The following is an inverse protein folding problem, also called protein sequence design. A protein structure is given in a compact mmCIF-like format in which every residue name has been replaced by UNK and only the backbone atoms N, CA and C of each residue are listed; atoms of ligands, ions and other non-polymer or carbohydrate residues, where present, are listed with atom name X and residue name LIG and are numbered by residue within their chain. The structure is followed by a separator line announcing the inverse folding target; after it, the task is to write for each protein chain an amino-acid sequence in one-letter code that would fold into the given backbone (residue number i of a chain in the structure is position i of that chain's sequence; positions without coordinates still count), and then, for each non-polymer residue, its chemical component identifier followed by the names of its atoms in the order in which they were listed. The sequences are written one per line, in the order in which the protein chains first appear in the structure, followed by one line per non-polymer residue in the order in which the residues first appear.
data_IF_014037343376
#
_entry.id   IF_014037343376
#
_cell.length_a   1.000
_cell.length_b   1.000
_cell.length_c   1.000
_cell.angle_alpha   90.00
_cell.angle_beta   90.00
_cell.angle_gamma   90.00
#
_symmetry.space_group_name_H-M   'P 1'
#
loop_
_entity.id
_entity.type
_entity.pdbx_description
1 polymer ?
#
# COMPACT_ATOMS: atom_id res chain seq x y z
N UNK A 1 -6.04 13.01 9.85
CA UNK A 1 -5.60 12.27 9.02
C UNK A 1 -6.75 11.69 8.10
N UNK A 2 -6.52 12.54 6.96
CA UNK A 2 -8.00 12.14 6.19
C UNK A 2 -7.47 11.46 4.52
N UNK A 3 -7.83 10.10 3.52
CA UNK A 3 -7.24 9.91 3.00
C UNK A 3 -8.58 10.09 1.79
N UNK A 4 -8.11 10.39 0.65
CA UNK A 4 -8.81 11.05 -0.69
C UNK A 4 -8.28 10.02 -1.96
N UNK A 5 -9.46 9.87 -2.10
CA UNK A 5 -9.83 9.24 -4.00
C UNK A 5 -10.17 10.48 -4.49
N UNK A 6 -9.36 10.89 -5.61
CA UNK A 6 -9.75 12.32 -6.77
C UNK A 6 -10.36 11.39 -7.88
N UNK A 7 -11.50 12.28 -8.90
CA UNK A 7 -11.30 11.66 -9.98
C UNK A 7 -11.95 13.53 -10.89
N UNK A 8 -12.06 13.49 -12.13
CA UNK A 8 -12.23 14.97 -13.03
C UNK A 8 -13.10 15.79 -12.24
N UNK A 9 -14.25 15.02 -12.11
CA UNK A 9 -14.98 15.96 -11.46
C UNK A 9 -15.85 15.52 -9.67
N UNK A 10 -14.67 14.63 -8.97
CA UNK A 10 -15.24 14.91 -7.85
C UNK A 10 -13.89 14.25 -6.66
N UNK A 11 -14.57 14.58 -5.32
CA UNK A 11 -13.34 14.40 -4.60
C UNK A 11 -14.33 13.76 -3.82
N UNK A 12 -13.67 12.26 -3.27
CA UNK A 12 -14.48 11.39 -2.12
C UNK A 12 -13.43 11.05 -0.87
N UNK A 13 -13.89 10.91 0.33
CA UNK A 13 -13.08 10.65 1.55
C UNK A 13 -13.39 9.10 1.79
N UNK A 14 -11.81 8.46 1.90
CA UNK A 14 -11.91 6.78 2.32
C UNK A 14 -12.19 6.60 3.71
N UNK A 15 -12.64 6.08 3.98
CA UNK A 15 -13.07 6.03 5.58
C UNK A 15 -12.02 4.82 6.14
N UNK A 16 -11.69 5.62 7.18
CA UNK A 16 -10.43 5.03 8.40
C UNK A 16 -11.23 3.74 8.50
N UNK A 17 -10.30 2.44 8.95
CA UNK A 17 -10.96 1.56 9.59
C UNK A 17 -9.95 1.44 11.14
N UNK A 18 -10.12 1.91 11.94
CA UNK A 18 -9.51 2.12 13.32
C UNK A 18 -7.66 3.00 13.27
N UNK A 19 -8.30 3.95 12.21
CA UNK A 19 -6.67 4.89 12.07
C UNK A 19 -6.44 4.51 11.06
N UNK A 20 -6.71 3.75 10.27
CA UNK A 20 -5.87 2.83 8.54
C UNK A 20 -6.52 3.60 7.76
N UNK A 21 -5.79 3.28 6.74
CA UNK A 21 -6.60 3.47 5.11
C UNK A 21 -5.67 2.79 4.36
N UNK A 22 -6.27 1.16 4.18
CA UNK A 22 -4.75 0.45 3.11
C UNK A 22 -5.67 1.13 1.85
N UNK A 23 -4.86 1.07 0.88
CA UNK A 23 -5.18 1.85 -0.50
C UNK A 23 -4.47 0.61 -1.44
N UNK A 24 -5.09 0.56 -2.51
CA UNK A 24 -3.97 -0.18 -4.03
C UNK A 24 -5.02 1.17 -5.51
N UNK A 25 -5.72 0.18 -6.07
CA UNK A 25 -5.61 0.73 -7.75
C UNK A 25 -6.66 0.95 -8.20
N UNK A 26 -7.82 0.91 -7.50
CA UNK A 26 -9.41 0.55 -7.35
C UNK A 26 -9.81 2.02 -6.94
N UNK A 27 -11.15 2.73 -7.17
CA UNK A 27 -11.82 3.42 -5.84
C UNK A 27 -12.40 2.57 -4.71
N UNK A 28 -12.64 3.00 -3.51
CA UNK A 28 -13.29 2.28 -2.10
C UNK A 28 -13.97 3.23 -2.06
N UNK A 29 -14.16 4.66 -2.37
CA UNK A 29 -15.41 5.38 -2.25
C UNK A 29 -15.73 6.70 -3.12
N UNK A 30 -15.08 6.73 -4.05
CA UNK A 30 -15.13 7.55 -5.62
C UNK A 30 -15.85 6.89 -6.59
N UNK A 31 -17.07 6.86 -7.28
CA UNK A 31 -17.53 6.59 -8.34
C UNK A 31 -17.96 7.41 -9.11
N UNK A 32 -17.42 8.03 -9.38
CA UNK A 32 -17.24 8.78 -10.92
C UNK A 32 -16.51 8.00 -11.91
N UNK A 33 -17.62 7.19 -12.40
CA UNK A 33 -17.23 6.65 -13.64
C UNK A 33 -17.17 7.46 -15.54
N UNK A 34 -17.01 7.30 -16.37
CA UNK A 34 -17.02 8.45 -17.36
C UNK A 34 -18.32 7.89 -18.12
N UNK A 35 -18.59 6.52 -17.89
CA UNK A 35 -19.98 5.89 -18.14
C UNK A 35 -20.53 4.37 -17.13
N UNK A 36 -21.76 3.84 -17.13
CA UNK A 36 -22.16 3.04 -16.14
C UNK A 36 -21.45 1.66 -16.71
N UNK A 37 -20.81 1.76 -17.96
CA UNK A 37 -20.40 0.36 -18.27
C UNK A 37 -19.18 0.42 -17.44
N UNK A 38 -17.84 1.18 -17.36
CA UNK A 38 -17.05 0.95 -17.05
C UNK A 38 -16.84 0.52 -15.05
N UNK A 39 -16.40 -1.01 -14.97
CA UNK A 39 -16.36 -1.11 -13.89
C UNK A 39 -15.36 -0.66 -12.65
N UNK A 40 -15.64 -0.11 -11.83
CA UNK A 40 -14.76 0.85 -10.68
C UNK A 40 -14.49 -0.45 -10.09
N UNK A 41 -14.74 -1.76 -9.87
CA UNK A 41 -14.34 -2.83 -8.69
C UNK A 41 -13.06 -3.17 -8.54
N UNK A 42 -12.24 -2.70 -9.91
CA UNK A 42 -10.58 -2.63 -10.11
C UNK A 42 -10.09 -4.14 -10.46
N UNK A 43 -9.09 -4.37 -10.75
CA UNK A 43 -8.27 -5.80 -10.97
C UNK A 43 -8.48 -6.81 -10.34
N UNK A 44 -8.57 -8.02 -10.49
CA UNK A 44 -8.37 -9.05 -9.74
C UNK A 44 -7.38 -8.95 -8.53
N UNK A 45 -5.83 -8.54 -9.31
CA UNK A 45 -4.77 -8.33 -8.87
C UNK A 45 -5.07 -7.23 -7.48
N UNK A 46 -5.43 -6.18 -7.97
CA UNK A 46 -5.87 -5.27 -7.20
C UNK A 46 -6.82 -4.99 -5.92
N UNK A 47 -7.60 -6.35 -6.26
CA UNK A 47 -8.43 -6.34 -4.75
C UNK A 47 -7.56 -7.30 -4.13
N UNK A 48 -7.34 -8.42 -4.57
CA UNK A 48 -6.62 -9.41 -3.95
C UNK A 48 -5.02 -8.52 -2.76
N UNK A 49 -4.74 -7.76 -3.39
CA UNK A 49 -2.95 -7.30 -2.52
C UNK A 49 -4.14 -5.59 -1.44
N UNK A 50 -5.08 -5.41 -1.56
CA UNK A 50 -5.78 -4.78 -0.92
C UNK A 50 -6.63 -5.81 0.31
N UNK A 51 -6.60 -7.04 -0.12
CA UNK A 51 -7.32 -7.93 1.39
C UNK A 51 -6.11 -8.54 1.90
N UNK A 52 -4.49 -8.95 0.85
CA UNK A 52 -3.43 -9.24 2.13
C UNK A 52 -3.42 -7.76 2.45
N UNK A 53 -3.31 -6.46 2.31
CA UNK A 53 -2.98 -5.34 3.18
C UNK A 53 -3.99 -5.59 4.96
N UNK A 54 -4.97 -5.82 3.92
CA UNK A 54 -6.10 -5.82 5.52
C UNK A 54 -5.66 -6.47 6.42
N UNK A 55 -5.66 -8.00 5.97
CA UNK A 55 -5.00 -9.45 7.32
C UNK A 55 -3.66 -8.94 7.64
N UNK A 56 -2.91 -8.30 7.22
CA UNK A 56 -1.38 -8.15 7.70
C UNK A 56 -1.63 -7.03 8.60
N UNK A 57 -2.44 -5.96 8.52
CA UNK A 57 -2.52 -4.59 9.34
C UNK A 57 -3.52 -4.77 9.79
N UNK A 58 -4.31 -5.82 10.29
CA UNK A 58 -5.76 -6.35 10.79
C UNK A 58 -6.10 -5.41 12.29
N UNK A 59 -6.21 -4.73 12.59
CA UNK A 59 -6.89 -3.59 13.82
C UNK A 59 -6.89 -4.54 15.21
N UNK A 60 -7.47 -5.75 14.75
CA UNK A 60 -8.03 -6.54 16.01
C UNK A 60 -6.83 -7.48 16.20
N UNK A 61 -5.46 -7.87 15.11
CA UNK A 61 -4.52 -8.93 15.26
C UNK A 61 -3.20 -7.92 15.93
N UNK A 62 -3.23 -6.69 15.24
CA UNK A 62 -2.24 -5.82 15.79
C UNK A 62 -3.02 -4.28 16.11
N UNK A 63 -2.84 -4.12 17.41
CA UNK A 63 -3.99 -2.91 18.11
C UNK A 63 -2.78 -1.76 17.80
N UNK A 64 -1.65 -2.36 17.75
CA UNK A 64 -0.28 -0.91 17.55
C UNK A 64 -0.05 -1.35 16.41
N UNK A 65 0.27 -0.61 15.46
CA UNK A 65 1.62 -1.23 13.79
C UNK A 65 2.64 -0.63 14.49
N UNK A 66 3.72 -1.56 14.65
CA UNK A 66 5.16 -1.31 14.56
C UNK A 66 5.38 -0.70 12.89
N UNK A 67 6.78 -0.69 12.61
CA UNK A 67 7.56 0.34 11.36
C UNK A 67 8.09 -1.06 10.81
N UNK A 68 8.28 -2.61 11.84
CA UNK A 68 8.92 -3.83 11.37
C UNK A 68 7.31 -4.72 11.01
N UNK A 69 6.35 -4.24 11.62
CA UNK A 69 4.82 -5.00 10.76
C UNK A 69 4.41 -4.59 9.70
N UNK A 70 5.36 -3.17 9.46
CA UNK A 70 4.92 -2.78 8.16
C UNK A 70 5.16 -2.83 6.73
N UNK A 71 7.17 -3.57 7.28
CA UNK A 71 7.75 -3.73 6.58
C UNK A 71 7.60 -4.94 6.57
N UNK A 72 7.34 -6.04 7.11
CA UNK A 72 6.76 -7.38 6.41
C UNK A 72 5.11 -7.51 5.70
N UNK A 73 4.00 -6.23 5.96
CA UNK A 73 3.02 -6.18 5.68
C UNK A 73 3.56 -5.94 3.67
N UNK A 74 4.32 -5.12 3.54
CA UNK A 74 4.91 -4.89 2.04
C UNK A 74 5.61 -5.44 1.74
N UNK A 75 6.52 -6.18 2.29
CA UNK A 75 7.08 -7.52 1.53
C UNK A 75 6.02 -8.50 1.40
N UNK A 76 5.17 -8.71 1.43
CA UNK A 76 4.13 -9.88 1.48
C UNK A 76 4.07 -10.37 0.04
N UNK A 77 4.61 -11.48 -0.75
CA UNK A 77 4.88 -12.39 -2.05
C UNK A 77 3.73 -13.15 -2.11
N UNK A 78 2.76 -13.44 -1.07
CA UNK A 78 1.79 -14.21 -1.00
C UNK A 78 0.76 -14.06 -2.43
N UNK A 79 0.66 -15.88 -3.16
CA UNK A 79 0.27 -16.19 -4.64
C UNK A 79 -1.34 -15.39 -4.64
N UNK A 80 -1.75 -14.87 -5.57
CA UNK A 80 -2.63 -13.71 -5.47
C UNK A 80 -2.95 -12.83 -4.57
N UNK A 81 -2.42 -12.06 -4.14
CA UNK A 81 -2.02 -10.87 -2.89
C UNK A 81 -0.75 -10.50 -2.79
N UNK A 82 0.24 -10.38 -3.39
CA UNK A 82 1.19 -9.72 -3.66
C UNK A 82 1.51 -8.40 -3.56
N UNK A 83 2.08 -7.86 -2.66
CA UNK A 83 2.23 -6.08 -2.06
C UNK A 83 3.25 -6.18 -2.96
N UNK A 84 4.90 -7.15 -2.66
CA UNK A 84 5.93 -6.86 -3.42
C UNK A 84 6.08 -7.64 -4.56
N UNK A 85 6.51 -7.43 -5.59
CA UNK A 85 6.23 -8.49 -6.85
C UNK A 85 7.90 -8.37 -7.33
N UNK A 86 8.22 -9.30 -7.45
CA UNK A 86 9.62 -9.53 -7.76
C UNK A 86 9.78 -10.00 -9.43
N UNK A 87 10.42 -9.21 -10.17
CA UNK A 87 10.55 -9.45 -11.35
C UNK A 87 11.67 -10.87 -11.63
N UNK A 88 11.30 -12.06 -11.97
CA UNK A 88 12.18 -12.87 -12.61
C UNK A 88 12.96 -12.85 -13.95
N UNK A 89 13.97 -13.53 -14.07
CA UNK A 89 15.03 -13.42 -15.43
C UNK A 89 13.71 -14.12 -16.81
N UNK A 90 12.96 -14.44 -16.63
CA UNK A 90 11.99 -14.96 -17.31
C UNK A 90 10.37 -13.75 -17.55
N UNK A 91 10.60 -13.00 -16.55
CA UNK A 91 9.29 -11.72 -16.51
C UNK A 91 9.87 -10.90 -17.90
N UNK A 92 8.62 -10.67 -18.22
CA UNK A 92 8.71 -9.52 -19.88
C UNK A 92 8.70 -8.15 -19.03
N UNK A 93 9.75 -7.38 -19.93
CA UNK A 93 9.79 -5.63 -19.27
C UNK A 93 8.43 -5.19 -18.86
N UNK A 94 7.47 -5.76 -19.91
CA UNK A 94 5.94 -5.15 -18.95
C UNK A 94 4.95 -5.50 -17.90
N UNK A 95 5.61 -6.61 -17.25
CA UNK A 95 5.14 -7.14 -15.91
C UNK A 95 5.52 -6.19 -14.87
N UNK A 96 4.51 -6.09 -13.67
CA UNK A 96 4.66 -4.82 -12.85
C UNK A 96 5.97 -5.33 -12.32
N UNK A 97 6.44 -4.61 -11.73
CA UNK A 97 7.40 -4.92 -10.50
C UNK A 97 7.38 -3.76 -9.69
N UNK A 98 7.42 -4.61 -8.41
CA UNK A 98 7.47 -3.67 -6.78
C UNK A 98 9.12 -2.91 -7.27
N UNK A 99 9.00 -1.09 -7.86
CA UNK A 99 10.02 -0.72 -7.92
C UNK A 99 11.00 -0.09 -6.38
N UNK A 100 10.35 -0.06 -5.31
CA UNK A 100 11.13 0.54 -3.73
C UNK A 100 9.56 0.43 -3.09
N UNK A 101 10.17 0.64 -1.95
CA UNK A 101 8.92 0.96 -0.83
C UNK A 101 9.49 2.11 0.05
N UNK A 102 8.56 2.91 0.99
CA UNK A 102 8.81 3.61 1.79
C UNK A 102 8.00 3.72 3.01
N UNK A 103 8.23 3.61 4.28
CA UNK A 103 7.50 4.05 5.76
C UNK A 103 8.33 5.08 6.40
N UNK A 104 7.04 6.32 6.46
CA UNK A 104 7.60 7.50 7.23
C UNK A 104 6.93 7.55 8.75
N UNK A 105 7.67 7.31 9.36
CA UNK A 105 7.45 7.94 11.04
C UNK A 105 7.19 9.37 11.46
N UNK A 106 6.01 9.59 11.62
CA UNK A 106 5.61 11.46 11.27
C UNK A 106 5.22 11.05 13.28
N UNK A 107 6.31 11.89 14.28
CA UNK A 107 5.96 11.98 15.26
C UNK A 107 7.28 13.44 15.57
N UNK A 108 7.31 13.39 16.96
CA UNK A 108 8.58 14.17 17.28
C UNK A 108 9.71 13.79 17.04
N UNK A 109 10.64 13.24 16.12
CA UNK A 109 11.36 12.88 15.18
C UNK A 109 10.66 12.69 13.84
N UNK A 110 10.97 12.63 13.01
CA UNK A 110 10.37 12.27 11.34
C UNK A 110 11.66 11.40 11.12
N UNK A 111 11.31 10.21 10.64
CA UNK A 111 11.92 9.21 10.26
C UNK A 111 11.65 8.59 8.83
N UNK A 112 12.49 7.97 7.99
CA UNK A 112 12.19 6.82 6.65
C UNK A 112 12.72 6.24 6.99
N UNK A 113 12.17 4.86 6.66
CA UNK A 113 12.50 3.48 6.04
C UNK A 113 12.58 3.49 4.75
N UNK A 114 13.33 3.49 3.73
CA UNK A 114 13.62 2.83 2.73
C UNK A 114 13.78 1.83 2.11
N UNK A 115 13.02 1.44 1.02
CA UNK A 115 13.93 0.06 0.31
C UNK A 115 13.63 0.46 -1.25
N UNK A 116 15.06 0.16 -2.39
CA UNK A 116 15.09 0.15 -3.49
C UNK A 116 14.93 -1.35 -3.86
N UNK A 117 14.18 -1.42 -4.72
CA UNK A 117 13.47 -2.62 -5.38
C UNK A 117 12.64 -3.70 -4.62
N UNK A 118 11.55 -4.65 -5.22
CA UNK A 118 10.60 -5.19 -3.85
C UNK A 118 11.62 -5.31 -2.49
N UNK A 119 10.55 -4.67 -1.39
CA UNK A 119 11.12 -5.06 -0.30
C UNK A 119 11.14 -6.74 0.29
N UNK A 120 11.95 -6.73 0.86
CA UNK A 120 12.28 -8.06 1.87
C UNK A 120 12.98 -7.56 2.99
N UNK A 121 12.79 -8.37 4.03
CA UNK A 121 13.19 -8.29 5.48
C UNK A 121 14.03 -7.63 5.79
N UNK A 122 15.55 -7.74 4.54
CA UNK A 122 16.94 -7.11 5.16
C UNK A 122 17.28 -5.73 4.14
N UNK A 123 16.50 -5.49 3.14
CA UNK A 123 16.55 -4.41 2.18
C UNK A 123 16.72 -2.76 2.44
N UNK A 124 15.63 -2.62 3.49
CA UNK A 124 15.69 -1.59 4.48
C UNK A 124 16.85 -0.32 5.08
N UNK A 125 16.76 0.84 4.30
CA UNK A 125 17.50 1.70 5.39
C UNK A 125 16.67 2.64 5.90
N UNK A 126 17.42 2.96 7.52
CA UNK A 126 16.69 4.26 7.86
C UNK A 126 17.38 5.93 7.74
N UNK A 127 16.23 6.46 7.56
CA UNK A 127 17.03 8.27 7.63
C UNK A 127 16.36 8.75 8.59
N UNK A 128 17.23 9.61 9.43
CA UNK A 128 16.62 10.73 10.61
C UNK A 128 16.50 12.03 9.92
N UNK A 129 15.26 12.66 9.70
CA UNK A 129 14.93 13.73 8.14
C UNK A 129 14.82 14.82 9.12
N UNK A 130 14.27 14.50 10.33
CA UNK A 130 14.11 15.96 11.33
C UNK A 130 14.42 15.08 13.17
N UNK A 131 15.40 16.11 13.88
CA UNK A 131 15.65 16.01 14.74
C UNK A 131 14.36 17.25 15.50
N UNK A 132 13.76 17.25 16.78
CA UNK A 132 13.41 18.46 17.34
C UNK A 132 14.67 19.57 17.37
#
# INVERSE_FOLDING_TARGET
MTTLECSANSVATVPLISRRSPHTNHPLANNDARDAQVSLSGSVNSRARLESLRVDLDPDRFPRIGVDDLKTALSACRAGGEVSIEATAASAMTEPTTFGAAIFEIGETVRASICAGPPSSGTWRTFKLRSP
#
